data_IF_122974104714
#
_entry.id   IF_122974104714
#
_cell.length_a   1.000
_cell.length_b   1.000
_cell.length_c   1.000
_cell.angle_alpha   90.00
_cell.angle_beta   90.00
_cell.angle_gamma   90.00
#
_symmetry.space_group_name_H-M   'P 1'
#
loop_
_entity.id
_entity.type
_entity.pdbx_description
1 polymer ?
#
# COMPACT_ATOMS: atom_id res chain seq x y z
N UNK A 1 -47.04 -62.62 15.74
CA UNK A 1 -47.66 -63.14 14.58
C UNK A 1 -48.50 -62.26 13.70
N UNK A 2 -48.06 -62.10 12.24
CA UNK A 2 -48.91 -61.77 11.08
C UNK A 2 -48.93 -59.73 10.71
N UNK A 3 -48.14 -59.74 9.84
CA UNK A 3 -49.30 -59.18 8.77
C UNK A 3 -49.61 -57.65 9.09
N UNK A 4 -49.42 -56.36 8.42
CA UNK A 4 -49.47 -56.36 6.89
C UNK A 4 -49.35 -54.89 6.52
N UNK A 5 -48.31 -54.64 5.42
CA UNK A 5 -48.34 -53.53 4.38
C UNK A 5 -49.87 -53.36 3.94
N UNK A 6 -50.49 -52.18 3.00
CA UNK A 6 -50.14 -50.97 2.15
C UNK A 6 -49.80 -49.97 1.92
N UNK A 7 -49.27 -49.38 1.10
CA UNK A 7 -49.56 -49.52 -0.48
C UNK A 7 -49.23 -48.32 -1.01
N UNK A 8 -48.52 -48.15 -1.88
CA UNK A 8 -48.67 -46.53 -2.42
C UNK A 8 -49.57 -46.25 -3.10
N UNK A 9 -50.17 -44.48 -3.57
CA UNK A 9 -50.16 -44.20 -4.54
C UNK A 9 -49.63 -42.29 -4.82
N UNK A 10 -48.97 -42.25 -6.06
CA UNK A 10 -48.34 -40.82 -6.96
C UNK A 10 -49.95 -40.57 -7.25
N UNK A 11 -50.39 -39.33 -7.71
CA UNK A 11 -49.82 -38.28 -8.81
C UNK A 11 -49.80 -36.60 -8.00
N UNK A 12 -49.45 -35.78 -8.93
CA UNK A 12 -49.28 -35.74 -10.32
C UNK A 12 -48.55 -34.53 -10.73
N UNK A 13 -47.18 -33.85 -11.59
CA UNK A 13 -47.45 -32.68 -11.76
C UNK A 13 -48.52 -31.72 -12.28
N UNK A 14 -48.17 -30.62 -11.93
CA UNK A 14 -49.05 -29.40 -12.90
C UNK A 14 -48.00 -28.73 -12.76
N UNK A 15 -47.81 -28.45 -14.45
CA UNK A 15 -47.27 -27.09 -14.63
C UNK A 15 -48.54 -25.84 -14.82
N UNK A 16 -47.84 -25.01 -14.64
CA UNK A 16 -48.47 -24.08 -14.80
C UNK A 16 -47.93 -22.60 -14.50
N UNK A 17 -47.43 -21.67 -15.30
CA UNK A 17 -46.55 -20.34 -15.67
C UNK A 17 -47.23 -19.77 -14.59
N UNK A 18 -46.24 -18.26 -13.77
CA UNK A 18 -47.22 -17.73 -13.53
C UNK A 18 -45.76 -16.29 -13.64
N UNK A 19 -45.90 -15.42 -14.64
CA UNK A 19 -45.14 -14.49 -14.79
C UNK A 19 -44.29 -13.37 -13.23
N UNK A 20 -43.93 -12.39 -13.53
CA UNK A 20 -43.56 -11.19 -12.59
C UNK A 20 -42.94 -11.10 -11.25
N UNK A 21 -41.52 -11.61 -11.07
CA UNK A 21 -40.79 -10.32 -10.02
C UNK A 21 -39.55 -9.88 -10.72
N UNK A 22 -39.81 -9.06 -11.44
CA UNK A 22 -39.05 -7.72 -12.03
C UNK A 22 -38.28 -7.77 -10.01
N UNK A 23 -36.78 -7.96 -9.79
CA UNK A 23 -36.22 -7.07 -8.83
C UNK A 23 -34.79 -7.01 -9.40
N UNK A 24 -34.01 -6.52 -10.50
CA UNK A 24 -32.68 -6.22 -10.51
C UNK A 24 -32.61 -5.20 -9.41
N UNK A 25 -32.13 -5.99 -7.96
CA UNK A 25 -31.79 -5.04 -7.41
C UNK A 25 -30.49 -4.36 -7.70
N UNK A 26 -30.17 -2.75 -7.47
CA UNK A 26 -29.08 -2.26 -7.24
C UNK A 26 -28.01 -2.47 -6.24
N UNK A 27 -27.15 -3.01 -7.31
CA UNK A 27 -25.61 -3.16 -7.13
C UNK A 27 -24.26 -1.43 -7.16
N UNK A 28 -24.36 -0.69 -6.60
CA UNK A 28 -23.13 0.04 -7.09
C UNK A 28 -22.08 -0.48 -6.39
N UNK A 29 -21.58 -1.35 -7.23
CA UNK A 29 -20.17 -1.88 -7.38
C UNK A 29 -19.35 -0.85 -7.09
N UNK A 30 -19.33 -0.64 -6.07
CA UNK A 30 -17.81 0.19 -5.39
C UNK A 30 -16.36 -0.23 -5.74
N UNK A 31 -15.91 0.02 -7.20
CA UNK A 31 -14.80 -0.19 -7.19
C UNK A 31 -14.26 1.23 -6.45
N UNK A 32 -14.08 0.58 -5.62
CA UNK A 32 -13.14 1.32 -4.50
C UNK A 32 -11.64 0.24 -3.74
N UNK A 33 -10.97 -0.25 -4.68
CA UNK A 33 -10.48 -1.18 -3.87
C UNK A 33 -8.90 -0.91 -4.84
N UNK A 34 -8.21 0.02 -4.28
CA UNK A 34 -6.70 0.02 -4.49
C UNK A 34 -5.38 1.10 -4.86
N UNK A 35 -6.04 2.10 -5.68
CA UNK A 35 -5.01 2.70 -5.96
C UNK A 35 -4.92 4.15 -4.93
N UNK A 36 -4.28 4.15 -3.57
CA UNK A 36 -4.49 5.49 -3.01
C UNK A 36 -2.17 5.37 -3.35
N UNK A 37 -2.31 5.87 -4.41
CA UNK A 37 -1.06 6.16 -5.19
C UNK A 37 -1.45 7.15 -6.08
N UNK A 38 -2.50 7.87 -5.60
CA UNK A 38 -2.20 8.98 -6.08
C UNK A 38 -0.93 10.13 -6.35
N UNK A 39 -0.15 9.90 -7.34
CA UNK A 39 0.38 11.23 -7.79
C UNK A 39 1.08 12.41 -6.72
N UNK A 40 1.35 12.28 -6.49
CA UNK A 40 2.45 13.08 -5.87
C UNK A 40 3.35 13.76 -7.24
N UNK A 41 2.57 14.37 -8.15
CA UNK A 41 2.93 14.26 -9.26
C UNK A 41 4.03 15.95 -9.41
N UNK A 42 5.03 15.23 -9.32
CA UNK A 42 6.55 15.68 -9.64
C UNK A 42 7.24 15.28 -9.06
N UNK A 43 7.65 14.63 -7.98
CA UNK A 43 8.78 13.63 -6.94
C UNK A 43 8.47 12.44 -7.17
N UNK A 44 9.61 11.96 -7.64
CA UNK A 44 9.99 10.11 -7.54
C UNK A 44 10.96 10.10 -6.99
N UNK A 45 11.09 8.60 -6.00
CA UNK A 45 12.26 8.31 -4.80
C UNK A 45 12.92 6.90 -6.21
N UNK A 46 14.62 7.28 -5.96
CA UNK A 46 14.94 6.06 -7.04
C UNK A 46 15.82 5.56 -5.58
N UNK A 47 15.79 4.38 -5.69
CA UNK A 47 16.41 3.63 -4.82
C UNK A 47 18.10 3.87 -4.44
N UNK A 48 18.84 4.02 -3.59
CA UNK A 48 20.53 3.63 -3.66
C UNK A 48 20.67 3.20 -2.61
N UNK A 49 21.84 2.89 -2.67
CA UNK A 49 22.80 2.15 -0.92
C UNK A 49 22.67 3.40 -0.19
N UNK A 50 23.27 3.71 0.89
CA UNK A 50 23.64 4.80 1.87
C UNK A 50 25.15 5.11 1.63
N UNK A 51 26.08 4.01 1.00
CA UNK A 51 27.04 4.44 0.77
C UNK A 51 27.28 5.21 -0.80
N UNK A 52 26.46 5.00 -1.19
CA UNK A 52 26.26 6.08 -2.59
C UNK A 52 25.34 7.37 -2.16
N UNK A 53 25.29 7.85 -1.23
CA UNK A 53 25.03 9.30 -1.11
C UNK A 53 26.18 10.09 -0.59
N UNK A 54 26.31 11.32 -1.46
CA UNK A 54 27.10 12.20 -1.20
C UNK A 54 27.97 12.27 0.28
N UNK A 55 28.96 12.50 0.01
CA UNK A 55 29.02 12.41 2.02
C UNK A 55 28.86 14.24 2.65
N UNK A 56 28.39 15.35 1.93
CA UNK A 56 28.30 16.47 2.39
C UNK A 56 26.29 15.70 3.03
N UNK A 57 25.48 15.70 2.03
CA UNK A 57 24.15 15.25 2.84
C UNK A 57 24.11 13.57 3.81
N UNK A 58 24.96 12.88 3.57
CA UNK A 58 25.17 11.97 4.38
C UNK A 58 25.84 12.20 5.72
N UNK A 59 26.80 13.63 6.07
CA UNK A 59 27.57 13.54 7.19
C UNK A 59 25.78 14.66 8.17
N UNK A 60 25.59 15.36 7.11
CA UNK A 60 24.29 16.07 8.13
C UNK A 60 23.37 15.17 8.31
N UNK A 61 22.87 14.12 7.56
CA UNK A 61 22.25 13.24 8.12
C UNK A 61 22.71 12.41 9.37
N UNK A 62 23.82 11.88 9.65
CA UNK A 62 24.17 11.47 10.64
C UNK A 62 24.34 12.59 12.10
N UNK A 63 24.63 13.96 11.37
CA UNK A 63 24.68 14.46 12.85
C UNK A 63 23.14 15.25 13.17
N UNK A 64 22.22 15.03 12.38
CA UNK A 64 21.23 15.19 12.42
C UNK A 64 20.29 14.12 13.42
N UNK A 65 20.63 13.16 12.95
CA UNK A 65 20.10 11.78 13.84
C UNK A 65 21.26 10.74 14.19
N UNK A 66 21.67 11.09 15.85
CA UNK A 66 23.07 10.84 15.74
C UNK A 66 22.61 9.60 16.28
N UNK A 67 23.33 8.24 16.40
CA UNK A 67 23.36 7.02 16.97
C UNK A 67 21.62 6.32 15.81
N UNK A 68 21.68 6.51 15.17
CA UNK A 68 20.80 5.57 13.77
C UNK A 68 21.67 5.49 12.89
N UNK A 69 21.72 4.07 12.76
CA UNK A 69 22.36 3.46 11.78
C UNK A 69 21.51 3.23 10.62
N UNK A 70 21.86 3.93 9.31
CA UNK A 70 21.32 3.65 8.36
C UNK A 70 21.04 2.90 7.39
N UNK A 71 20.59 2.36 6.64
CA UNK A 71 20.40 0.60 6.39
C UNK A 71 19.44 1.47 4.71
N UNK A 72 18.60 2.12 4.67
CA UNK A 72 18.10 3.00 3.23
C UNK A 72 18.21 4.16 2.85
N UNK A 73 18.32 4.42 1.59
CA UNK A 73 18.46 5.45 1.39
C UNK A 73 17.57 5.84 -0.16
N UNK A 74 17.30 6.90 -0.43
CA UNK A 74 16.57 7.60 -1.87
C UNK A 74 17.26 8.84 -2.55
N UNK A 75 17.13 9.12 -3.58
CA UNK A 75 17.18 10.12 -4.03
C UNK A 75 15.74 10.55 -4.62
N UNK A 76 15.40 11.67 -4.02
CA UNK A 76 14.46 12.15 -4.36
C UNK A 76 14.56 13.23 -5.68
N UNK A 77 13.88 13.17 -6.67
CA UNK A 77 13.81 13.12 -7.87
C UNK A 77 12.98 13.68 -8.50
N UNK A 78 12.88 14.60 -9.74
CA UNK A 78 11.27 15.33 -10.24
C UNK A 78 10.89 15.06 -11.29
N UNK A 79 10.25 15.31 -12.14
CA UNK A 79 9.70 14.63 -13.30
C UNK A 79 10.47 14.88 -14.39
N UNK A 80 11.78 15.95 -14.56
CA UNK A 80 12.90 15.17 -15.22
C UNK A 80 13.72 15.33 -15.31
N UNK A 81 13.72 14.23 -13.37
CA UNK A 81 15.14 13.69 -13.37
C UNK A 81 16.22 14.16 -12.63
N UNK A 82 15.80 15.46 -12.21
CA UNK A 82 16.65 16.27 -11.00
C UNK A 82 16.70 16.07 -9.53
N UNK A 83 18.18 15.92 -9.43
CA UNK A 83 17.48 15.76 -7.87
C UNK A 83 17.13 17.07 -6.83
N UNK A 84 16.10 16.59 -6.08
CA UNK A 84 15.98 17.59 -5.38
C UNK A 84 16.44 17.47 -3.82
N UNK A 85 16.48 16.05 -3.47
CA UNK A 85 16.89 15.56 -1.91
C UNK A 85 17.36 14.17 -1.67
N UNK A 86 17.97 13.68 -0.76
CA UNK A 86 18.18 12.55 -0.32
C UNK A 86 17.43 12.47 0.89
N UNK A 87 16.95 11.20 0.83
CA UNK A 87 16.40 11.09 2.34
C UNK A 87 16.73 9.39 2.96
N UNK A 88 17.17 9.50 3.71
CA UNK A 88 17.96 8.29 4.45
C UNK A 88 17.19 8.16 5.87
N UNK A 89 16.95 6.29 5.91
CA UNK A 89 16.56 5.46 6.89
C UNK A 89 17.16 5.22 7.75
N UNK A 90 16.79 4.24 8.86
CA UNK A 90 17.69 3.71 9.69
C UNK A 90 17.03 3.49 11.08
N UNK A 91 17.64 2.69 11.75
CA UNK A 91 17.17 2.31 13.14
C UNK A 91 18.14 2.76 14.31
N UNK A 92 17.40 3.40 15.57
CA UNK A 92 18.02 4.13 16.68
C UNK A 92 18.09 2.74 17.34
N UNK A 93 19.48 3.06 18.28
CA UNK A 93 19.70 2.11 19.67
C UNK A 93 17.78 1.71 20.19
N UNK A 94 17.52 2.25 20.50
CA UNK A 94 16.31 1.62 21.08
C UNK A 94 14.85 0.91 20.13
N UNK A 95 15.37 1.18 18.88
CA UNK A 95 14.93 -0.24 17.67
C UNK A 95 14.13 0.93 16.65
N UNK A 96 13.21 1.89 17.36
CA UNK A 96 12.71 3.12 16.50
C UNK A 96 13.25 3.06 14.78
N UNK A 97 12.59 3.29 13.69
CA UNK A 97 12.81 3.64 12.89
C UNK A 97 12.89 5.05 12.77
N UNK A 98 13.80 5.63 12.30
CA UNK A 98 14.09 7.09 11.80
C UNK A 98 14.25 7.48 10.40
N UNK A 99 13.90 8.39 10.00
CA UNK A 99 14.36 8.89 8.61
C UNK A 99 14.52 10.76 8.69
N UNK A 100 15.52 11.17 7.18
CA UNK A 100 15.60 12.18 7.28
C UNK A 100 15.86 12.65 6.38
N UNK A 101 15.29 13.88 5.12
CA UNK A 101 15.65 14.32 4.02
C UNK A 101 16.15 15.60 4.41
N UNK A 102 17.43 15.05 3.58
CA UNK A 102 18.80 16.20 3.00
C UNK A 102 19.13 16.87 1.84
N UNK A 103 18.58 18.52 1.95
CA UNK A 103 19.45 18.81 0.26
C UNK A 103 20.57 18.32 -0.06
N UNK A 104 20.73 18.67 -1.25
CA UNK A 104 22.06 17.88 -1.74
C UNK A 104 23.13 18.76 -1.09
N UNK A 105 23.31 20.11 -0.53
CA UNK A 105 24.27 20.70 0.03
C UNK A 105 24.17 20.76 1.51
N UNK A 106 23.38 19.90 2.13
CA UNK A 106 23.73 19.47 3.26
C UNK A 106 22.33 19.98 4.66
N UNK A 107 21.32 20.31 3.56
CA UNK A 107 20.75 21.24 4.54
C UNK A 107 19.30 19.99 5.26
N UNK A 108 19.01 20.02 6.39
CA UNK A 108 18.08 19.42 6.48
C UNK A 108 16.48 19.66 6.19
N UNK A 109 15.75 18.94 5.83
CA UNK A 109 14.87 19.54 5.37
C UNK A 109 13.88 19.20 5.68
N UNK A 110 13.80 17.55 6.74
CA UNK A 110 12.53 16.56 7.09
C UNK A 110 13.41 15.74 8.08
N UNK A 111 12.56 15.90 9.11
CA UNK A 111 13.29 14.63 10.65
C UNK A 111 11.98 13.94 10.75
N UNK A 112 12.32 12.40 11.19
CA UNK A 112 11.26 11.64 11.48
C UNK A 112 11.48 10.49 12.54
#
# INVERSE_FOLDING_TARGET
>A
MTRSKPGARRPAFSAAASAAALLLALLPAVAGCGDRQEESARMARRTMTVASVPDEPRAAAEKALPGVEFEDAWANVDGEGQLHSYELRGRAANGRIREVRVSPSGEVLERE
#
